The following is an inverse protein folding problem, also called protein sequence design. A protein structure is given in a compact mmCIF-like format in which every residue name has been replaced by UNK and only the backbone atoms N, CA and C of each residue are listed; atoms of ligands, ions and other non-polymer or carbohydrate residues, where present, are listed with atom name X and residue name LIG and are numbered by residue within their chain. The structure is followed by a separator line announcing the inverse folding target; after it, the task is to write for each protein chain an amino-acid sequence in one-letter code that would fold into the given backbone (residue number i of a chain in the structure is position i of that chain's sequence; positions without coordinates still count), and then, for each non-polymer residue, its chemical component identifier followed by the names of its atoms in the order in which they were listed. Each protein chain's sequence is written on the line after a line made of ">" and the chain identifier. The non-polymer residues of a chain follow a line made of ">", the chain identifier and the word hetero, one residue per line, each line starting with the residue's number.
data_IF_778587362306
#
_entry.id   IF_778587362306
#
_cell.length_a   1.000
_cell.length_b   1.000
_cell.length_c   1.000
_cell.angle_alpha   90.00
_cell.angle_beta   90.00
_cell.angle_gamma   90.00
#
_symmetry.space_group_name_H-M   'P 1'
#
loop_
_entity.id
_entity.type
_entity.pdbx_description
1 polymer ?
#
# COMPACT_ATOMS: atom_id res chain seq x y z
N UNK A 1 -42.93 -7.05 -27.71
CA UNK A 1 -42.21 -7.72 -26.68
C UNK A 1 -40.59 -8.53 -27.11
N UNK A 2 -39.42 -7.42 -26.89
CA UNK A 2 -39.35 -7.91 -25.65
C UNK A 2 -38.23 -6.73 -25.50
N UNK A 3 -39.04 -4.96 -25.21
CA UNK A 3 -38.18 -4.25 -24.86
C UNK A 3 -38.10 -4.38 -23.42
N UNK A 4 -37.01 -4.82 -23.14
CA UNK A 4 -36.69 -4.80 -21.21
C UNK A 4 -35.50 -5.20 -20.93
N UNK A 5 -35.04 -4.61 -20.30
CA UNK A 5 -33.13 -5.05 -20.02
C UNK A 5 -32.00 -4.37 -20.55
N UNK A 6 -32.60 -2.92 -21.11
CA UNK A 6 -31.46 -1.99 -20.88
C UNK A 6 -30.53 -1.16 -19.75
N UNK A 7 -31.30 -1.73 -18.48
CA UNK A 7 -31.39 -0.76 -17.31
C UNK A 7 -30.29 -1.98 -16.96
N UNK A 8 -30.67 -3.55 -16.67
CA UNK A 8 -29.90 -4.59 -15.71
C UNK A 8 -28.72 -4.20 -16.13
N UNK A 9 -28.11 -3.98 -17.42
CA UNK A 9 -26.81 -4.36 -18.21
C UNK A 9 -25.76 -3.14 -17.33
N UNK A 10 -26.93 -1.83 -17.00
CA UNK A 10 -26.33 -0.56 -17.12
C UNK A 10 -25.96 -0.34 -15.63
N UNK A 11 -26.80 -1.41 -14.65
CA UNK A 11 -26.48 -1.45 -13.03
C UNK A 11 -25.14 -2.62 -12.86
N UNK A 12 -25.32 -3.57 -13.44
CA UNK A 12 -23.63 -4.62 -12.84
C UNK A 12 -22.29 -3.27 -13.10
N UNK A 13 -22.62 -2.97 -14.53
CA UNK A 13 -20.96 -1.75 -14.74
C UNK A 13 -21.01 -0.77 -13.98
N UNK A 14 -21.79 -0.79 -12.90
CA UNK A 14 -21.47 0.26 -11.81
C UNK A 14 -21.06 -0.42 -10.74
N UNK A 15 -20.35 -1.36 -10.22
CA UNK A 15 -19.97 -2.25 -9.53
C UNK A 15 -18.25 -2.67 -10.12
N UNK A 16 -17.63 -2.68 -11.44
CA UNK A 16 -16.85 -2.77 -11.51
C UNK A 16 -15.46 -2.08 -11.55
N UNK A 17 -15.42 -0.88 -11.12
CA UNK A 17 -14.56 0.41 -10.75
C UNK A 17 -14.69 0.93 -9.54
N UNK A 18 -15.19 -0.13 -7.95
CA UNK A 18 -14.33 1.03 -6.79
C UNK A 18 -13.01 0.25 -6.78
N UNK A 19 -11.95 1.31 -7.59
CA UNK A 19 -10.85 1.15 -7.61
C UNK A 19 -10.86 1.87 -5.97
N UNK A 20 -10.43 0.91 -4.78
CA UNK A 20 -10.41 1.80 -2.97
C UNK A 20 -9.70 2.58 -3.34
N UNK A 21 -9.70 4.50 -3.17
CA UNK A 21 -8.43 4.65 -2.98
C UNK A 21 -7.90 5.39 -1.93
N UNK A 22 -7.37 3.06 -1.39
CA UNK A 22 -6.38 3.26 -0.05
C UNK A 22 -4.99 3.89 -0.54
N UNK A 23 -4.71 4.43 0.14
CA UNK A 23 -3.61 5.04 0.61
C UNK A 23 -2.18 3.55 0.25
N UNK A 24 -1.47 3.93 -0.84
CA UNK A 24 -0.40 2.61 -0.88
C UNK A 24 0.56 3.02 -0.26
N UNK A 25 1.07 4.12 0.49
CA UNK A 25 2.02 4.26 1.30
C UNK A 25 1.72 4.97 2.54
N UNK A 26 2.95 4.84 3.80
CA UNK A 26 2.22 6.08 4.72
C UNK A 26 2.71 7.36 4.19
N UNK A 27 3.63 7.73 3.81
CA UNK A 27 3.79 9.14 2.82
C UNK A 27 2.70 9.32 2.57
N UNK A 28 1.96 8.49 1.61
CA UNK A 28 0.47 8.85 1.03
C UNK A 28 -0.73 9.81 2.16
N UNK A 29 -0.60 8.73 3.14
CA UNK A 29 -1.71 8.39 3.98
C UNK A 29 -1.16 10.12 5.26
N UNK A 30 -0.29 10.40 5.24
CA UNK A 30 -0.19 12.21 5.83
C UNK A 30 -0.76 13.24 4.66
N UNK A 31 -0.80 12.88 3.50
CA UNK A 31 -0.84 14.28 2.63
C UNK A 31 -0.28 15.37 2.80
N UNK A 32 1.17 15.61 2.78
CA UNK A 32 1.58 16.38 3.00
C UNK A 32 2.82 16.75 1.67
N UNK A 33 2.50 17.85 1.61
CA UNK A 33 3.58 18.79 0.50
C UNK A 33 5.25 19.09 0.81
N UNK A 34 5.78 17.48 1.13
CA UNK A 34 6.92 18.04 1.64
C UNK A 34 7.84 16.90 0.96
N UNK A 35 9.12 16.88 1.01
CA UNK A 35 9.94 15.46 0.91
C UNK A 35 9.79 14.59 1.91
N UNK A 36 9.50 13.34 1.26
CA UNK A 36 9.39 12.76 2.47
C UNK A 36 10.55 12.04 3.83
N UNK A 37 11.81 12.94 3.23
CA UNK A 37 13.11 13.17 3.89
C UNK A 37 12.97 13.89 4.78
N UNK A 38 12.19 14.98 5.14
CA UNK A 38 11.85 15.88 5.95
C UNK A 38 10.71 15.78 6.75
N UNK A 39 9.81 14.26 6.63
CA UNK A 39 8.95 13.97 7.50
C UNK A 39 9.26 13.87 8.85
N UNK A 40 8.91 14.78 10.14
CA UNK A 40 9.18 14.65 11.43
C UNK A 40 9.06 12.80 11.67
N UNK A 41 9.70 12.05 12.96
CA UNK A 41 9.26 11.58 13.84
C UNK A 41 7.62 11.31 14.30
N UNK A 42 7.11 12.22 14.67
CA UNK A 42 5.79 12.61 15.16
C UNK A 42 5.17 12.29 14.14
N UNK A 43 5.36 12.71 12.73
CA UNK A 43 4.21 12.58 12.07
C UNK A 43 4.34 11.00 11.24
N UNK A 44 5.79 10.42 10.93
CA UNK A 44 5.97 9.08 10.91
C UNK A 44 4.96 7.90 11.99
N UNK A 45 5.12 8.41 13.52
CA UNK A 45 4.58 7.57 14.33
C UNK A 45 2.68 7.86 14.11
N UNK A 46 2.45 8.98 13.47
CA UNK A 46 0.61 8.74 12.98
C UNK A 46 0.34 7.67 12.11
N UNK A 47 1.38 7.16 11.09
CA UNK A 47 0.85 6.47 10.01
C UNK A 47 1.90 5.45 9.66
N UNK A 48 3.18 5.28 10.60
CA UNK A 48 3.65 3.53 10.71
C UNK A 48 2.83 2.94 11.54
N UNK A 49 2.64 2.02 11.73
CA UNK A 49 3.11 0.91 12.99
C UNK A 49 4.21 1.03 14.18
N UNK A 50 4.05 0.79 15.11
CA UNK A 50 4.93 0.56 16.17
C UNK A 50 6.40 -0.03 15.35
N UNK A 51 6.11 -1.12 15.07
CA UNK A 51 7.00 -2.02 14.44
C UNK A 51 7.55 -1.54 13.39
N UNK A 52 7.04 -0.46 12.76
CA UNK A 52 7.33 -0.53 11.21
C UNK A 52 8.25 0.98 11.32
N UNK A 53 8.03 1.73 12.20
CA UNK A 53 8.58 3.29 12.48
C UNK A 53 10.01 2.55 13.33
N UNK A 54 9.82 1.99 14.37
CA UNK A 54 11.51 1.05 15.07
C UNK A 54 12.38 0.84 14.34
N UNK A 55 11.51 -0.40 12.93
CA UNK A 55 12.59 -0.61 11.63
C UNK A 55 13.31 0.56 10.76
N UNK A 56 12.43 1.08 10.42
CA UNK A 56 12.55 1.74 9.14
C UNK A 56 13.18 3.08 9.76
N UNK A 57 12.87 4.07 10.81
CA UNK A 57 13.18 4.76 11.22
C UNK A 57 14.61 5.00 12.43
N UNK A 58 14.20 3.66 13.26
CA UNK A 58 15.29 4.07 14.05
C UNK A 58 16.36 2.54 14.19
N UNK A 59 16.47 2.22 12.80
CA UNK A 59 17.53 0.75 12.02
C UNK A 59 17.57 -0.29 12.85
N UNK A 60 15.89 -0.25 13.98
CA UNK A 60 15.47 -2.01 14.18
C UNK A 60 15.44 -2.90 13.23
N UNK A 61 15.34 -4.31 13.96
CA UNK A 61 15.68 -5.55 13.01
C UNK A 61 13.91 -6.13 13.54
N UNK A 62 13.65 -6.62 12.81
CA UNK A 62 12.04 -7.44 12.76
C UNK A 62 12.83 -8.88 13.18
N UNK A 63 11.71 -9.70 14.76
CA UNK A 63 12.22 -11.15 15.21
C UNK A 63 12.21 -11.85 13.56
N UNK A 64 13.40 -12.82 14.31
CA UNK A 64 13.76 -14.13 13.02
C UNK A 64 12.33 -14.82 12.73
N UNK A 65 12.03 -15.18 11.76
CA UNK A 65 11.01 -15.78 10.98
C UNK A 65 9.43 -15.23 11.16
N UNK A 66 9.32 -14.02 10.89
CA UNK A 66 8.29 -13.38 11.81
C UNK A 66 7.59 -12.38 11.02
N UNK A 67 8.39 -11.97 9.73
CA UNK A 67 8.11 -10.75 8.67
C UNK A 67 6.61 -11.66 8.09
N UNK A 68 6.03 -10.80 7.47
CA UNK A 68 5.07 -11.09 6.83
C UNK A 68 5.40 -11.35 5.44
N UNK A 69 6.92 -11.43 5.03
CA UNK A 69 7.22 -11.44 3.80
C UNK A 69 7.99 -12.54 3.76
N UNK A 70 8.82 -13.51 4.77
CA UNK A 70 9.36 -14.39 5.14
C UNK A 70 9.51 -15.28 4.34
N UNK A 71 8.68 -15.93 4.10
CA UNK A 71 7.77 -16.82 3.21
C UNK A 71 6.88 -16.69 2.22
N UNK A 72 7.14 -15.78 1.46
CA UNK A 72 6.01 -14.77 0.42
C UNK A 72 6.92 -15.11 -0.95
N UNK A 73 6.23 -15.80 -1.45
CA UNK A 73 7.10 -16.50 -3.18
C UNK A 73 6.20 -16.42 -3.87
N UNK A 74 5.93 -15.31 -4.81
CA UNK A 74 5.07 -14.87 -5.92
C UNK A 74 5.52 -15.07 -7.19
N UNK A 75 4.64 -15.28 -8.47
CA UNK A 75 5.23 -15.63 -9.61
C UNK A 75 5.44 -13.70 -10.49
N UNK A 76 5.24 -12.91 -10.11
CA UNK A 76 5.76 -11.77 -10.56
C UNK A 76 4.65 -10.55 -9.84
N UNK A 77 5.00 -9.42 -9.47
CA UNK A 77 4.90 -8.40 -8.58
C UNK A 77 6.26 -7.48 -8.36
N UNK A 78 6.06 -7.04 -7.05
CA UNK A 78 6.65 -5.55 -6.95
C UNK A 78 7.01 -5.52 -5.47
N UNK A 79 7.75 -5.13 -4.43
CA UNK A 79 7.93 -4.89 -3.14
C UNK A 79 8.10 -3.12 -2.84
N UNK A 80 7.73 -2.54 -2.30
CA UNK A 80 7.46 -1.33 -2.00
C UNK A 80 7.86 -0.33 -0.59
N UNK A 81 8.59 0.13 -0.85
CA UNK A 81 9.33 1.13 0.38
C UNK A 81 7.79 1.63 1.21
N UNK A 82 7.39 1.22 1.96
CA UNK A 82 6.51 1.45 3.52
C UNK A 82 6.36 2.38 3.33
N UNK A 83 7.50 3.23 3.54
CA UNK A 83 7.39 4.94 3.98
C UNK A 83 6.89 5.59 2.72
N UNK A 84 7.76 5.51 1.78
CA UNK A 84 7.37 6.63 0.93
C UNK A 84 6.83 6.43 -0.65
N UNK A 85 6.78 4.94 -0.41
CA UNK A 85 6.18 4.29 -1.68
C UNK A 85 6.83 3.81 -3.11
N UNK A 86 8.42 4.47 -3.10
CA UNK A 86 9.22 3.67 -3.84
C UNK A 86 8.99 2.09 -3.99
N UNK A 87 9.03 1.96 -5.12
CA UNK A 87 9.31 0.30 -5.65
C UNK A 87 11.04 0.09 -5.87
N UNK A 88 11.43 -0.97 -4.73
CA UNK A 88 12.57 -1.35 -4.72
C UNK A 88 13.14 -2.39 -4.98
N UNK A 89 11.85 -3.54 -5.40
CA UNK A 89 12.62 -5.18 -5.42
C UNK A 89 11.45 -5.30 -6.77
N UNK A 90 11.58 -5.81 -7.48
CA UNK A 90 10.99 -6.84 -8.77
C UNK A 90 10.88 -8.53 -8.85
N UNK A 91 9.65 -9.05 -8.54
CA UNK A 91 10.13 -10.09 -8.52
C UNK A 91 9.76 -10.76 -10.57
N UNK A 92 11.04 -11.26 -10.49
CA UNK A 92 11.31 -11.93 -11.54
C UNK A 92 10.53 -13.65 -11.78
N UNK A 93 9.92 -13.09 -13.12
CA UNK A 93 9.17 -14.48 -13.73
C UNK A 93 9.73 -15.99 -14.12
#
# INVERSE_FOLDING_TARGET
>A
MKRLNNIFFKFLNKMSASKTNLPKSAFEKLGLNKNPKEVTEEEWKKVLTSEQFEITRKAGTELAFTGKYDKHFISGGKYVCICCGVDLFFVRE
#
